data_IF_451577818768
#
_entry.id   IF_451577818768
#
_cell.length_a   1.000
_cell.length_b   1.000
_cell.length_c   1.000
_cell.angle_alpha   90.00
_cell.angle_beta   90.00
_cell.angle_gamma   90.00
#
_symmetry.space_group_name_H-M   'P 1'
#
loop_
_entity.id
_entity.type
_entity.pdbx_description
1 polymer ?
#
# COMPACT_ATOMS: atom_id res chain seq x y z
N UNK A 1 -24.53 16.72 -2.06
CA UNK A 1 -23.34 16.02 -1.57
C UNK A 1 -22.20 17.25 -1.68
N UNK A 2 -21.24 17.34 -0.87
CA UNK A 2 -20.40 18.51 -0.63
C UNK A 2 -19.00 18.25 -1.60
N UNK A 3 -18.67 17.39 -2.61
CA UNK A 3 -17.77 17.55 -3.52
C UNK A 3 -16.62 16.70 -2.74
N UNK A 4 -16.80 16.38 -1.41
CA UNK A 4 -15.64 15.60 -1.09
C UNK A 4 -15.20 14.04 -1.31
N UNK A 5 -14.32 13.99 -1.59
CA UNK A 5 -13.35 12.57 -2.40
C UNK A 5 -13.51 11.63 -0.87
N UNK A 6 -13.09 10.38 -1.19
CA UNK A 6 -13.02 9.33 -0.37
C UNK A 6 -12.41 8.32 -0.49
N UNK A 7 -11.08 7.64 -0.43
CA UNK A 7 -9.94 6.57 -0.70
C UNK A 7 -9.19 6.58 0.00
N UNK A 8 -8.86 5.17 0.05
CA UNK A 8 -7.81 4.34 0.46
C UNK A 8 -7.12 3.89 -0.09
N UNK A 9 -5.51 3.86 1.06
CA UNK A 9 -4.21 3.24 0.20
C UNK A 9 -3.91 1.93 1.00
N UNK A 10 -4.49 0.79 -0.04
CA UNK A 10 -4.05 -0.76 0.83
C UNK A 10 -2.14 -0.78 0.12
N UNK A 11 -2.29 -0.65 1.59
CA UNK A 11 -0.10 -0.51 1.70
C UNK A 11 0.47 -1.96 1.82
N UNK A 12 1.42 -2.37 1.03
CA UNK A 12 2.39 -3.52 1.53
C UNK A 12 2.72 -3.59 2.61
N UNK A 13 3.30 -4.37 3.21
CA UNK A 13 4.05 -4.44 5.09
C UNK A 13 4.92 -3.57 5.09
N UNK A 14 5.13 -2.78 6.05
CA UNK A 14 5.62 -1.69 6.40
C UNK A 14 6.27 -2.13 7.76
N UNK A 15 7.62 -1.92 8.39
CA UNK A 15 7.69 -1.88 9.51
C UNK A 15 7.61 -0.98 10.40
N UNK A 16 6.31 -0.76 11.30
CA UNK A 16 6.03 0.11 12.55
C UNK A 16 5.86 -0.51 13.78
N UNK A 17 5.67 0.25 14.43
CA UNK A 17 5.09 0.20 16.16
C UNK A 17 4.23 -0.56 15.97
N UNK A 18 3.52 -0.49 15.13
CA UNK A 18 1.57 -1.25 14.95
C UNK A 18 2.12 -2.85 15.01
N UNK A 19 3.24 -2.65 13.59
CA UNK A 19 3.38 -3.97 13.19
C UNK A 19 4.62 -4.82 14.12
N UNK A 20 5.33 -4.76 15.18
CA UNK A 20 6.03 -5.16 16.03
C UNK A 20 4.65 -5.97 17.11
N UNK A 21 3.55 -5.99 16.95
CA UNK A 21 2.35 -6.51 17.90
C UNK A 21 1.79 -7.78 16.72
N UNK A 22 2.80 -8.12 15.61
CA UNK A 22 2.03 -9.53 14.40
C UNK A 22 3.29 -10.54 14.88
N UNK A 23 2.74 -11.92 15.02
CA UNK A 23 4.08 -12.62 14.80
C UNK A 23 4.21 -12.66 13.63
N UNK A 24 5.71 -13.13 13.33
CA UNK A 24 6.40 -13.63 12.34
C UNK A 24 6.24 -12.74 11.29
N UNK A 25 6.11 -11.12 11.56
CA UNK A 25 6.22 -10.11 10.84
C UNK A 25 7.47 -10.14 9.74
N UNK A 26 8.77 -10.30 10.39
CA UNK A 26 9.74 -10.98 9.85
C UNK A 26 10.13 -11.75 8.72
N UNK A 27 8.85 -12.29 9.14
CA UNK A 27 9.04 -13.79 7.61
C UNK A 27 7.63 -12.99 6.55
N UNK A 28 6.86 -12.72 7.07
CA UNK A 28 6.04 -11.78 6.15
C UNK A 28 7.03 -10.64 5.08
N UNK A 29 7.27 -10.41 5.85
CA UNK A 29 8.65 -9.12 4.93
C UNK A 29 9.55 -10.08 4.04
N UNK A 30 10.31 -10.72 4.16
CA UNK A 30 10.38 -11.61 3.57
C UNK A 30 9.58 -12.25 2.42
N UNK A 31 8.88 -12.97 2.46
CA UNK A 31 7.83 -13.63 2.01
C UNK A 31 7.75 -12.58 0.45
N UNK A 32 7.45 -11.46 1.45
CA UNK A 32 7.00 -10.11 0.26
C UNK A 32 8.00 -9.76 -1.09
N UNK A 33 9.01 -9.64 0.04
CA UNK A 33 9.92 -9.28 -1.20
C UNK A 33 10.29 -10.49 -2.00
N UNK A 34 10.21 -11.36 -1.40
CA UNK A 34 10.51 -12.57 -2.50
C UNK A 34 9.62 -12.87 -3.37
N UNK A 35 8.45 -12.29 -3.40
CA UNK A 35 7.00 -12.92 -4.25
C UNK A 35 6.87 -11.62 -5.00
N UNK A 36 6.52 -10.31 -4.86
CA UNK A 36 6.10 -9.33 -5.29
C UNK A 36 6.78 -9.19 -6.80
N UNK A 37 6.16 -8.65 -7.76
CA UNK A 37 6.22 -8.79 -8.97
C UNK A 37 7.61 -7.63 -9.29
N UNK A 38 7.79 -6.58 -8.37
CA UNK A 38 8.79 -5.89 -7.96
C UNK A 38 10.27 -6.23 -7.29
N UNK A 39 10.12 -7.47 -6.44
CA UNK A 39 11.03 -8.16 -5.79
C UNK A 39 11.55 -7.81 -4.88
N UNK A 40 10.82 -6.43 -4.08
CA UNK A 40 11.39 -6.02 -2.94
C UNK A 40 9.52 -5.20 -2.19
N UNK A 41 10.01 -4.94 -0.90
CA UNK A 41 9.44 -4.23 0.23
C UNK A 41 9.04 -2.67 -0.51
N UNK A 42 7.64 -2.38 -0.64
CA UNK A 42 7.63 -0.77 -0.55
C UNK A 42 8.03 -0.29 1.02
N UNK A 43 7.83 1.03 0.83
CA UNK A 43 8.51 1.73 1.42
C UNK A 43 7.89 3.12 1.55
N UNK A 44 7.82 3.77 3.10
CA UNK A 44 7.13 5.26 3.35
C UNK A 44 7.16 5.87 2.45
N UNK A 45 8.28 6.61 2.12
CA UNK A 45 7.86 7.06 1.01
C UNK A 45 7.27 7.19 -0.61
N UNK A 46 7.06 5.59 -0.78
CA UNK A 46 5.78 5.32 -2.24
C UNK A 46 4.55 5.24 -1.47
N UNK A 47 4.43 4.93 -0.24
CA UNK A 47 3.26 5.04 0.55
C UNK A 47 2.70 6.60 0.54
N UNK A 48 3.66 7.60 0.90
CA UNK A 48 3.39 8.99 1.33
C UNK A 48 3.44 9.90 -0.57
N UNK A 49 3.61 9.44 -1.30
CA UNK A 49 3.85 9.79 -2.68
C UNK A 49 2.35 9.69 -3.02
N UNK A 50 1.97 8.10 -3.13
CA UNK A 50 0.69 8.06 -2.87
C UNK A 50 -0.55 8.84 -2.68
N UNK A 51 -0.44 8.72 -1.12
CA UNK A 51 -1.19 9.76 -0.76
C UNK A 51 -1.50 10.89 -1.05
N UNK A 52 -0.30 11.61 -0.77
CA UNK A 52 -0.02 12.86 -1.57
C UNK A 52 -0.75 13.53 -3.19
N UNK A 53 -0.94 12.31 -4.00
CA UNK A 53 -1.54 12.16 -5.09
C UNK A 53 -3.09 12.12 -4.64
N UNK A 54 -3.19 11.07 -4.44
CA UNK A 54 -4.93 11.19 -3.57
C UNK A 54 -5.63 12.35 -2.71
N UNK A 55 -4.44 13.04 -2.21
CA UNK A 55 -5.06 14.43 -1.13
C UNK A 55 -4.64 15.26 -2.30
N UNK A 56 -4.61 15.16 -3.78
CA UNK A 56 -4.13 16.62 -4.59
C UNK A 56 -5.45 16.82 -5.22
N UNK A 57 -5.36 17.61 -6.08
CA UNK A 57 -6.02 17.78 -7.46
C UNK A 57 -5.83 17.11 -8.78
N UNK A 58 -4.29 16.60 -8.93
CA UNK A 58 -4.50 15.78 -9.60
C UNK A 58 -5.09 14.12 -9.43
N UNK A 59 -5.80 13.85 -8.26
CA UNK A 59 -6.63 12.76 -8.07
C UNK A 59 -8.39 13.43 -7.92
N UNK A 60 -8.84 14.37 -8.87
CA UNK A 60 -10.14 15.23 -8.61
C UNK A 60 -11.05 13.97 -8.97
N UNK A 61 -10.73 13.29 -10.49
CA UNK A 61 -11.70 12.03 -10.89
C UNK A 61 -11.57 11.21 -9.78
N UNK A 62 -10.92 11.00 -8.66
CA UNK A 62 -10.81 9.74 -7.93
C UNK A 62 -11.56 9.53 -7.08
N UNK A 63 -12.82 8.85 -6.67
CA UNK A 63 -13.44 8.42 -4.78
C UNK A 63 -14.26 7.37 -4.99
N UNK A 64 -13.82 6.67 -3.77
CA UNK A 64 -14.37 5.53 -3.90
C UNK A 64 -13.35 4.59 -3.77
N UNK A 65 -11.95 4.66 -4.45
CA UNK A 65 -10.86 3.61 -4.45
C UNK A 65 -10.20 3.50 -3.61
N UNK A 66 -9.51 2.32 -3.74
CA UNK A 66 -8.85 1.07 -3.28
C UNK A 66 -7.22 1.29 -4.01
N UNK A 67 -6.59 2.31 -3.82
CA UNK A 67 -4.98 2.02 -4.36
C UNK A 67 -3.81 1.30 -3.99
N UNK A 68 -3.80 0.46 -4.37
CA UNK A 68 -2.78 -0.84 -3.89
C UNK A 68 -1.33 -0.04 -3.83
N UNK A 69 -0.63 -0.45 -3.07
CA UNK A 69 1.13 0.60 -3.14
C UNK A 69 1.43 -0.56 -2.50
N UNK A 70 1.75 -2.10 -2.76
CA UNK A 70 2.15 -3.14 -2.42
C UNK A 70 3.07 -3.82 -3.36
N UNK A 71 4.08 -3.00 -4.04
CA UNK A 71 4.55 -3.38 -5.26
C UNK A 71 4.44 -4.72 -5.84
N UNK A 72 2.69 -4.94 -5.95
CA UNK A 72 2.45 -5.63 -6.96
C UNK A 72 2.19 -6.89 -6.41
N UNK A 73 1.90 -6.86 -4.83
CA UNK A 73 1.85 -8.20 -4.18
C UNK A 73 0.77 -8.87 -4.76
N UNK A 74 -0.68 -8.03 -4.33
CA UNK A 74 -2.13 -8.16 -4.43
C UNK A 74 -2.67 -8.93 -5.51
N UNK A 75 -2.07 -9.26 -7.02
CA UNK A 75 -2.03 -9.17 -7.98
C UNK A 75 -1.73 -10.72 -8.28
N UNK A 76 -0.95 -11.44 -7.20
CA UNK A 76 -0.27 -12.87 -7.07
C UNK A 76 -1.61 -13.37 -6.38
N UNK A 77 -2.50 -14.08 -7.46
CA UNK A 77 -3.23 -14.87 -7.00
C UNK A 77 -2.88 -16.18 -5.72
N UNK A 78 -3.78 -16.91 -5.13
CA UNK A 78 -3.41 -17.69 -4.16
C UNK A 78 -2.60 -18.96 -5.10
N UNK A 79 -1.19 -18.79 -5.02
CA UNK A 79 -0.06 -20.00 -5.20
C UNK A 79 0.11 -20.62 -4.12
#
# INVERSE_FOLDING_TARGET
PEGTRVNAVSAGPIRTLAASGINDFRSMLTQVEAKTPLRRNVTIEEVGNAAAFLCSDLASGITGDILYVDTGYHILGMA
#
